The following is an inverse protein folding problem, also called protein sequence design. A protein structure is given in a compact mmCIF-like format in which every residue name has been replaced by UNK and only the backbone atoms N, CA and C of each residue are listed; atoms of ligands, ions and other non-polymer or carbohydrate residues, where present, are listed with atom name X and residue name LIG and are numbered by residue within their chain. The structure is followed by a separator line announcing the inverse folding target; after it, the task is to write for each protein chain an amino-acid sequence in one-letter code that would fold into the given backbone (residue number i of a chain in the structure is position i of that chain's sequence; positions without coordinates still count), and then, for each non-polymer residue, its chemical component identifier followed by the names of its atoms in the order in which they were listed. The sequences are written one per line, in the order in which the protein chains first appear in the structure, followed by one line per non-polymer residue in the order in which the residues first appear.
data_IF_344935535153
#
_entry.id   IF_344935535153
#
_cell.length_a   1.000
_cell.length_b   1.000
_cell.length_c   1.000
_cell.angle_alpha   90.00
_cell.angle_beta   90.00
_cell.angle_gamma   90.00
#
_symmetry.space_group_name_H-M   'P 1'
#
loop_
_entity.id
_entity.type
_entity.pdbx_description
1 polymer ?
#
# COMPACT_ATOMS: atom_id res chain seq x y z
N UNK A 1 -17.56 -41.59 -26.76
CA UNK A 1 -17.51 -40.45 -26.10
C UNK A 1 -17.53 -40.78 -24.60
N UNK A 2 -16.42 -39.77 -24.40
CA UNK A 2 -15.89 -39.93 -22.23
C UNK A 2 -16.22 -38.57 -22.18
N UNK A 3 -16.99 -38.14 -21.56
CA UNK A 3 -17.49 -36.88 -20.98
C UNK A 3 -16.01 -36.43 -20.43
N UNK A 4 -15.83 -35.30 -21.05
CA UNK A 4 -14.88 -34.99 -19.48
C UNK A 4 -15.22 -34.55 -18.42
N UNK A 5 -14.66 -35.19 -17.14
CA UNK A 5 -15.19 -34.77 -15.88
C UNK A 5 -15.59 -33.13 -15.25
N UNK A 6 -16.17 -32.54 -14.92
CA UNK A 6 -16.42 -30.58 -14.81
C UNK A 6 -15.15 -30.41 -14.30
N UNK A 7 -14.60 -29.36 -14.91
CA UNK A 7 -13.78 -28.55 -14.57
C UNK A 7 -14.77 -27.53 -13.46
N UNK A 8 -13.85 -27.32 -12.63
CA UNK A 8 -14.63 -26.24 -11.39
C UNK A 8 -15.11 -25.17 -11.95
N UNK A 9 -15.63 -24.58 -11.58
CA UNK A 9 -15.87 -23.34 -12.34
C UNK A 9 -14.63 -22.35 -11.56
N UNK A 10 -14.01 -21.63 -12.94
CA UNK A 10 -12.49 -20.41 -12.35
C UNK A 10 -12.96 -20.22 -11.36
N UNK A 11 -12.69 -19.98 -9.97
CA UNK A 11 -12.61 -19.42 -9.25
C UNK A 11 -11.92 -18.15 -9.20
N UNK A 12 -13.30 -16.86 -10.22
CA UNK A 12 -12.72 -15.35 -9.99
C UNK A 12 -11.90 -14.69 -8.51
N UNK A 13 -10.57 -14.95 -8.62
CA UNK A 13 -10.02 -14.73 -7.33
C UNK A 13 -10.18 -13.17 -7.85
N UNK A 14 -10.52 -12.23 -6.92
CA UNK A 14 -9.84 -10.56 -6.84
C UNK A 14 -8.68 -10.72 -6.76
N UNK A 15 -7.62 -9.55 -7.78
CA UNK A 15 -6.33 -9.43 -7.57
C UNK A 15 -6.55 -8.68 -6.51
N UNK A 16 -5.13 -8.17 -5.86
CA UNK A 16 -5.11 -7.70 -4.57
C UNK A 16 -6.08 -6.43 -4.40
N UNK A 17 -5.47 -5.56 -5.72
CA UNK A 17 -5.97 -4.38 -5.83
C UNK A 17 -7.73 -4.35 -5.76
N UNK A 18 -8.52 -5.14 -6.06
CA UNK A 18 -9.58 -5.59 -6.25
C UNK A 18 -10.58 -5.44 -5.55
N UNK A 19 -9.22 -6.53 -4.51
CA UNK A 19 -9.84 -7.08 -3.06
C UNK A 19 -10.16 -5.89 -1.95
N UNK A 20 -9.18 -4.91 -2.22
CA UNK A 20 -8.66 -3.65 -1.03
C UNK A 20 -9.99 -2.74 -1.50
N UNK A 21 -10.15 -2.66 -3.11
CA UNK A 21 -11.09 -1.76 -3.99
C UNK A 21 -12.37 -1.99 -3.30
N UNK A 22 -12.47 -3.37 -3.32
CA UNK A 22 -13.74 -4.13 -2.49
C UNK A 22 -14.34 -3.89 -0.82
N UNK A 23 -13.48 -3.93 -0.53
CA UNK A 23 -13.26 -3.52 1.34
C UNK A 23 -13.36 -2.10 1.75
N UNK A 24 -12.96 -1.08 0.95
CA UNK A 24 -14.03 0.08 0.72
C UNK A 24 -14.73 0.34 -0.23
N UNK A 25 -15.43 0.02 -1.40
CA UNK A 25 -16.78 -0.03 -1.27
C UNK A 25 -17.84 -0.43 -0.65
N UNK A 26 -17.66 -1.79 0.09
CA UNK A 26 -18.16 -1.77 1.29
C UNK A 26 -18.35 -1.37 2.81
N UNK A 27 -17.63 -0.57 3.15
CA UNK A 27 -17.09 0.51 3.82
C UNK A 27 -18.33 1.47 3.82
N UNK A 28 -17.90 2.09 2.88
CA UNK A 28 -18.91 3.21 1.73
C UNK A 28 -20.29 2.94 1.38
N UNK A 29 -20.65 1.63 1.78
CA UNK A 29 -21.79 0.92 1.67
C UNK A 29 -22.67 1.69 0.59
N UNK A 30 -21.66 0.82 -0.44
CA UNK A 30 -22.42 1.43 -2.22
C UNK A 30 -21.76 2.60 -2.74
N UNK A 31 -21.48 3.90 -2.02
CA UNK A 31 -20.52 5.33 -2.52
C UNK A 31 -19.69 4.64 -2.78
N UNK A 32 -19.20 4.49 -4.38
CA UNK A 32 -18.02 4.52 -4.78
C UNK A 32 -17.30 5.97 -4.88
N UNK A 33 -17.83 6.93 -4.70
CA UNK A 33 -17.11 8.08 -4.82
C UNK A 33 -16.12 8.35 -3.31
N UNK A 34 -17.24 8.30 -2.21
CA UNK A 34 -16.21 8.23 -0.60
C UNK A 34 -15.06 7.12 -1.05
N UNK A 35 -15.71 6.28 -1.18
CA UNK A 35 -15.15 4.88 -1.39
C UNK A 35 -13.43 5.30 -2.06
N UNK A 36 -13.45 5.91 -2.98
CA UNK A 36 -12.05 6.39 -3.87
C UNK A 36 -11.37 7.37 -3.55
N UNK A 37 -12.76 7.99 -2.17
CA UNK A 37 -11.28 9.45 -1.58
C UNK A 37 -11.04 8.59 -0.64
N UNK A 38 -11.48 7.50 0.15
CA UNK A 38 -10.74 7.03 1.23
C UNK A 38 -9.87 6.45 0.99
N UNK A 39 -9.37 5.62 0.01
CA UNK A 39 -8.82 4.98 -1.03
C UNK A 39 -7.52 5.31 -1.06
N UNK A 40 -7.86 6.38 -1.65
CA UNK A 40 -6.56 7.77 -2.40
C UNK A 40 -6.16 8.35 -0.83
N UNK A 41 -7.03 8.90 -0.02
CA UNK A 41 -6.71 9.38 1.33
C UNK A 41 -5.44 8.14 2.18
N UNK A 42 -5.94 7.38 2.39
CA UNK A 42 -5.09 6.08 3.19
C UNK A 42 -3.32 5.74 2.06
N UNK A 43 -3.27 6.01 0.62
CA UNK A 43 -2.28 5.58 0.10
C UNK A 43 -1.50 7.02 0.60
N UNK A 44 -2.46 7.79 0.33
CA UNK A 44 -1.58 9.19 0.45
C UNK A 44 -0.88 9.56 2.35
N UNK A 45 -1.14 9.14 2.80
CA UNK A 45 -1.06 8.74 4.25
C UNK A 45 0.27 7.76 4.32
N UNK A 46 -0.17 6.60 4.08
CA UNK A 46 1.03 5.97 3.68
C UNK A 46 2.49 5.98 2.90
N UNK A 47 2.19 6.74 1.80
CA UNK A 47 3.49 7.66 1.06
C UNK A 47 3.92 8.74 2.02
N UNK A 48 3.16 9.61 2.57
CA UNK A 48 4.20 10.30 3.95
C UNK A 48 4.53 9.59 4.90
N UNK A 49 3.62 8.77 5.36
CA UNK A 49 4.69 7.48 6.72
C UNK A 49 6.05 7.52 5.99
N UNK A 50 5.85 6.29 5.07
CA UNK A 50 7.31 6.75 4.12
C UNK A 50 8.39 7.53 4.08
N UNK A 51 7.70 8.68 3.38
CA UNK A 51 8.99 9.93 3.50
C UNK A 51 9.09 10.64 3.97
N UNK A 52 8.68 10.39 5.36
CA UNK A 52 8.49 10.98 6.51
C UNK A 52 10.15 10.15 7.10
N UNK A 53 9.82 8.81 6.73
CA UNK A 53 10.98 7.50 7.78
C UNK A 53 12.23 8.14 7.16
N UNK A 54 11.98 7.88 5.71
CA UNK A 54 13.54 8.22 4.76
C UNK A 54 14.10 9.56 5.36
N UNK A 55 13.56 10.63 5.26
CA UNK A 55 13.86 11.65 5.64
C UNK A 55 14.66 11.81 7.45
N UNK A 56 14.19 10.89 7.99
CA UNK A 56 14.86 11.05 9.52
C UNK A 56 15.79 10.10 9.41
N UNK A 57 15.84 8.72 8.27
CA UNK A 57 17.28 8.01 8.09
C UNK A 57 18.34 8.99 7.44
N UNK A 58 17.66 9.59 6.43
CA UNK A 58 18.91 11.20 5.98
C UNK A 58 19.27 11.63 6.76
N UNK A 59 18.77 12.34 7.59
CA UNK A 59 18.78 13.17 9.21
C UNK A 59 19.91 12.37 9.94
N UNK A 60 19.58 11.18 10.22
CA UNK A 60 20.81 10.24 11.09
C UNK A 60 22.01 9.79 10.26
N UNK A 61 22.01 9.70 8.82
CA UNK A 61 23.15 9.32 8.26
C UNK A 61 23.65 10.70 8.71
N UNK A 62 23.47 12.04 7.87
CA UNK A 62 24.05 13.72 8.20
C UNK A 62 24.29 13.52 9.11
N UNK A 63 23.50 13.35 10.51
CA UNK A 63 24.16 13.55 11.48
C UNK A 63 25.70 12.57 12.36
N UNK A 64 25.62 11.62 11.52
CA UNK A 64 26.68 10.37 11.79
C UNK A 64 27.83 11.00 11.01
N UNK A 65 27.82 11.61 9.71
CA UNK A 65 29.03 11.49 8.90
C UNK A 65 29.27 12.78 9.70
N UNK A 66 28.39 13.94 10.24
CA UNK A 66 28.93 15.49 10.69
C UNK A 66 29.98 14.89 11.69
N UNK A 67 29.45 14.16 13.13
CA UNK A 67 29.85 13.75 13.74
C UNK A 67 31.44 13.09 13.66
N UNK A 68 31.57 12.31 12.51
CA UNK A 68 32.81 11.67 12.17
C UNK A 68 33.77 12.62 11.83
N UNK A 69 33.51 13.85 11.35
CA UNK A 69 34.37 15.20 11.07
C UNK A 69 34.82 15.72 11.77
N UNK A 70 33.48 15.85 12.84
CA UNK A 70 34.35 16.99 13.67
C UNK A 70 35.05 16.57 15.32
N UNK A 71 34.84 14.85 15.21
CA UNK A 71 35.70 13.97 16.19
C UNK A 71 36.86 13.37 15.61
N UNK A 72 37.50 13.93 14.37
CA UNK A 72 38.80 13.58 13.71
C UNK A 72 39.76 14.54 13.88
N UNK A 73 39.47 15.68 14.57
CA UNK A 73 40.18 16.98 14.63
C UNK A 73 40.78 16.58 15.88
#
# INVERSE_FOLDING_TARGET
MLAHPHEPPPEIRLTEAEAIALAYHRAARGDAWNALVAAITDALTDLDAVERRAAQQSRLISRGYARCRTGAT
#
